data_IF_267441700188
#
_entry.id   IF_267441700188
#
_cell.length_a   1.000
_cell.length_b   1.000
_cell.length_c   1.000
_cell.angle_alpha   90.00
_cell.angle_beta   90.00
_cell.angle_gamma   90.00
#
_symmetry.space_group_name_H-M   'P 1'
#
loop_
_entity.id
_entity.type
_entity.pdbx_description
1 polymer ?
#
# COMPACT_ATOMS: atom_id res chain seq x y z
N UNK A 1 13.54 16.43 0.45
CA UNK A 1 12.78 16.51 0.03
C UNK A 1 12.71 16.82 -1.33
N UNK A 2 13.36 17.92 -1.55
CA UNK A 2 13.53 18.90 -2.89
C UNK A 2 14.25 17.64 -3.77
N UNK A 3 14.63 16.91 -3.63
CA UNK A 3 15.59 16.44 -4.50
C UNK A 3 14.36 15.05 -5.59
N UNK A 4 13.46 15.00 -4.44
CA UNK A 4 12.02 14.08 -5.31
C UNK A 4 11.43 14.79 -5.74
N UNK A 5 11.43 16.37 -6.41
CA UNK A 5 10.59 17.59 -6.28
C UNK A 5 8.80 17.39 -5.88
N UNK A 6 9.03 17.06 -4.15
CA UNK A 6 7.88 16.64 -2.84
C UNK A 6 8.32 18.20 -2.05
N UNK A 7 7.63 18.08 -1.83
CA UNK A 7 6.96 19.11 -0.55
C UNK A 7 6.04 18.78 0.61
N UNK A 8 6.31 18.76 1.97
CA UNK A 8 5.23 17.83 3.17
C UNK A 8 4.68 18.95 3.91
N UNK A 9 3.79 19.38 3.31
CA UNK A 9 3.16 20.43 4.49
C UNK A 9 2.44 19.78 5.74
N UNK A 10 2.94 20.26 6.75
CA UNK A 10 2.32 19.56 8.66
C UNK A 10 1.44 20.17 8.40
N UNK A 11 0.14 19.28 9.26
CA UNK A 11 -0.95 20.07 9.45
C UNK A 11 -1.60 19.03 10.75
N UNK A 12 -2.70 19.30 10.66
CA UNK A 12 -3.24 18.92 11.80
C UNK A 12 -5.05 18.23 11.71
N UNK A 13 -5.30 17.05 11.45
CA UNK A 13 -6.47 16.51 11.20
C UNK A 13 -7.39 16.76 12.94
N UNK A 14 -8.11 17.25 12.81
CA UNK A 14 -9.31 17.48 14.30
C UNK A 14 -10.76 16.87 14.21
N UNK A 15 -10.95 16.30 14.84
CA UNK A 15 -12.31 15.89 15.31
C UNK A 15 -13.21 16.54 16.87
N UNK A 16 -14.24 16.54 16.97
CA UNK A 16 -14.52 17.05 18.54
C UNK A 16 -15.54 15.91 17.84
N UNK A 17 -15.67 15.14 19.71
CA UNK A 17 -16.68 13.95 19.68
C UNK A 17 -17.15 14.08 21.51
N UNK A 18 -18.52 13.86 20.95
CA UNK A 18 -18.86 13.47 22.89
C UNK A 18 -18.29 12.19 23.18
N UNK A 19 -17.59 11.99 24.82
CA UNK A 19 -17.16 10.76 24.77
C UNK A 19 -18.18 10.41 25.72
N UNK A 20 -17.97 9.51 26.76
CA UNK A 20 -18.43 9.03 28.25
C UNK A 20 -18.76 9.78 28.87
N UNK A 21 -17.78 10.64 29.52
CA UNK A 21 -17.47 11.77 30.47
C UNK A 21 -17.85 13.13 29.80
N UNK A 22 -16.68 13.46 28.65
CA UNK A 22 -16.74 14.58 28.24
C UNK A 22 -16.82 15.07 26.85
N UNK A 23 -16.33 16.46 26.18
CA UNK A 23 -16.80 16.34 24.97
C UNK A 23 -15.53 16.76 24.92
N UNK A 24 -14.28 15.64 23.97
CA UNK A 24 -12.90 15.33 23.43
C UNK A 24 -12.66 16.42 22.07
N UNK A 25 -12.07 16.96 21.61
CA UNK A 25 -10.90 17.04 20.85
C UNK A 25 -10.02 16.28 20.36
N UNK A 26 -10.16 14.78 19.72
CA UNK A 26 -9.38 14.33 19.09
C UNK A 26 -8.48 15.38 17.82
N UNK A 27 -7.24 15.17 17.90
CA UNK A 27 -6.38 16.37 17.22
C UNK A 27 -5.03 14.80 16.61
N UNK A 28 -5.03 14.84 15.62
CA UNK A 28 -3.97 13.63 15.04
C UNK A 28 -2.79 14.37 14.01
N UNK A 29 -1.55 14.11 14.12
CA UNK A 29 -0.78 14.78 13.22
C UNK A 29 -0.53 13.98 11.70
N UNK A 30 -1.01 15.15 10.66
CA UNK A 30 -0.70 14.31 9.05
C UNK A 30 0.15 15.28 8.58
N UNK A 31 0.36 14.97 7.43
CA UNK A 31 1.20 15.58 6.42
C UNK A 31 0.09 15.91 5.19
N UNK A 32 0.07 16.82 4.02
CA UNK A 32 0.15 16.62 3.21
C UNK A 32 1.08 16.45 2.35
N UNK A 33 1.02 15.57 1.09
CA UNK A 33 2.35 16.00 -0.03
C UNK A 33 2.02 16.33 -0.84
N UNK A 34 2.55 17.51 -1.62
CA UNK A 34 2.25 18.31 -2.78
C UNK A 34 3.64 17.70 -3.57
N UNK A 35 3.26 18.08 -4.72
CA UNK A 35 4.00 17.76 -5.78
C UNK A 35 4.83 18.93 -6.21
N UNK A 36 6.10 19.60 -6.65
CA UNK A 36 6.75 20.99 -6.85
C UNK A 36 6.55 20.73 -8.26
N UNK A 37 6.08 20.21 -8.99
CA UNK A 37 6.00 19.97 -10.45
C UNK A 37 4.40 20.51 -10.60
N UNK A 38 4.18 21.46 -11.59
CA UNK A 38 3.00 21.82 -12.24
C UNK A 38 2.03 20.99 -12.97
N UNK A 39 0.91 21.37 -12.84
CA UNK A 39 0.42 20.00 -14.13
C UNK A 39 0.76 20.45 -15.61
N UNK A 40 1.01 21.51 -15.69
CA UNK A 40 1.73 21.84 -16.95
C UNK A 40 2.63 21.02 -17.40
N UNK A 41 4.12 21.06 -16.47
CA UNK A 41 4.95 20.42 -16.66
C UNK A 41 5.15 19.28 -16.57
N UNK A 42 3.96 18.36 -15.95
CA UNK A 42 3.42 17.09 -16.15
C UNK A 42 3.08 16.88 -17.86
N UNK A 43 2.49 17.42 -17.67
CA UNK A 43 1.77 17.31 -19.78
C UNK A 43 2.61 17.77 -20.60
N UNK A 44 3.60 18.45 -20.38
CA UNK A 44 4.53 18.54 -21.50
C UNK A 44 5.40 17.44 -21.49
N UNK A 45 5.56 16.61 -20.30
CA UNK A 45 6.54 15.42 -20.21
C UNK A 45 5.43 14.56 -20.86
N UNK A 46 4.33 14.03 -20.64
CA UNK A 46 3.39 13.52 -21.51
C UNK A 46 3.63 13.26 -23.00
N UNK A 47 2.86 13.98 -23.29
CA UNK A 47 2.85 14.57 -24.66
C UNK A 47 4.57 14.33 -25.52
N UNK A 48 6.06 14.99 -24.63
CA UNK A 48 6.73 14.66 -25.36
C UNK A 48 7.30 12.79 -25.25
N UNK A 49 6.34 12.30 -24.44
CA UNK A 49 6.63 10.55 -24.25
C UNK A 49 5.49 9.60 -24.88
N UNK A 50 4.48 10.04 -25.45
CA UNK A 50 3.51 9.00 -25.73
C UNK A 50 2.75 9.64 -26.95
N UNK A 51 3.17 10.36 -27.69
CA UNK A 51 2.91 10.74 -29.00
C UNK A 51 1.10 11.35 -29.03
N UNK A 52 0.42 10.28 -28.17
CA UNK A 52 -0.87 10.18 -28.48
C UNK A 52 -1.68 11.12 -27.35
N UNK A 53 -2.60 12.25 -27.64
CA UNK A 53 -3.45 13.00 -26.91
C UNK A 53 -4.29 12.53 -27.17
N UNK A 54 -5.35 12.49 -26.31
CA UNK A 54 -6.79 12.79 -26.27
C UNK A 54 -6.72 14.27 -26.68
N UNK A 55 -7.46 14.64 -27.61
CA UNK A 55 -7.81 16.13 -28.21
C UNK A 55 -8.53 16.75 -27.73
N UNK A 56 -9.01 16.46 -26.35
CA UNK A 56 -10.06 17.42 -25.23
C UNK A 56 -9.30 18.29 -24.83
N UNK A 57 -7.82 18.61 -24.55
CA UNK A 57 -7.19 19.84 -24.18
C UNK A 57 -7.13 20.84 -25.03
N UNK A 58 -7.92 21.02 -26.16
CA UNK A 58 -8.49 22.52 -26.70
C UNK A 58 -9.25 23.33 -26.65
N UNK A 59 -8.81 24.32 -25.28
CA UNK A 59 -9.37 25.91 -24.96
C UNK A 59 -8.26 26.74 -25.12
N UNK A 60 -8.51 27.85 -26.58
CA UNK A 60 -7.35 28.92 -25.95
C UNK A 60 -7.33 29.87 -25.26
N UNK A 61 -6.13 30.28 -24.17
CA UNK A 61 -6.40 30.99 -23.46
C UNK A 61 -6.52 32.71 -23.80
N UNK A 62 -6.81 32.91 -24.56
CA UNK A 62 -7.64 34.03 -25.36
C UNK A 62 -8.98 34.27 -25.32
N UNK A 63 -9.46 33.03 -24.70
CA UNK A 63 -10.77 33.19 -24.59
C UNK A 63 -11.27 33.56 -22.93
N UNK A 64 -11.94 34.65 -23.33
CA UNK A 64 -12.67 35.69 -22.09
C UNK A 64 -13.49 34.65 -21.50
N UNK A 65 -13.86 35.03 -20.11
CA UNK A 65 -14.61 34.19 -19.36
C UNK A 65 -15.44 35.33 -18.65
N UNK A 66 -17.09 35.34 -18.48
CA UNK A 66 -17.43 36.23 -17.89
C UNK A 66 -17.25 36.09 -16.37
N UNK A 67 -16.68 37.51 -16.01
CA UNK A 67 -16.69 37.37 -14.31
C UNK A 67 -17.61 38.82 -13.96
N UNK A 68 -18.73 38.09 -13.56
CA UNK A 68 -20.27 38.94 -12.82
C UNK A 68 -20.17 40.01 -13.66
N UNK A 69 -20.72 39.82 -15.32
CA UNK A 69 -20.98 41.25 -16.01
C UNK A 69 -19.83 41.30 -16.82
N UNK A 70 -18.76 40.94 -16.67
CA UNK A 70 -17.04 41.45 -17.67
C UNK A 70 -16.19 40.66 -17.98
N UNK A 71 -16.29 40.41 -19.01
CA UNK A 71 -15.34 40.04 -20.00
C UNK A 71 -14.28 40.26 -19.56
N UNK A 72 -13.20 39.49 -19.28
CA UNK A 72 -11.96 39.06 -18.66
C UNK A 72 -11.20 37.76 -18.88
N UNK A 73 -10.02 37.86 -19.93
CA UNK A 73 -9.00 37.09 -19.91
C UNK A 73 -8.69 36.05 -18.91
N UNK A 74 -8.11 35.33 -18.74
CA UNK A 74 -7.61 34.66 -17.58
C UNK A 74 -6.07 35.42 -17.31
N UNK A 75 -5.56 35.41 -18.05
CA UNK A 75 -4.46 36.59 -17.68
C UNK A 75 -4.53 37.73 -17.29
N UNK A 76 -5.27 38.68 -17.13
CA UNK A 76 -5.48 39.83 -17.03
C UNK A 76 -6.44 39.45 -14.70
N UNK A 77 -7.06 38.02 -15.16
CA UNK A 77 -7.99 37.89 -13.84
C UNK A 77 -6.53 37.53 -12.99
N UNK A 78 -6.04 36.50 -13.31
CA UNK A 78 -5.23 35.65 -12.58
C UNK A 78 -3.93 37.52 -11.91
N UNK A 79 -3.55 38.58 -12.82
CA UNK A 79 -2.54 39.51 -12.47
C UNK A 79 -3.37 40.37 -11.55
N UNK A 80 -4.49 40.78 -11.71
CA UNK A 80 -5.47 41.42 -11.31
C UNK A 80 -6.11 41.28 -9.33
N UNK A 81 -6.55 40.04 -9.63
CA UNK A 81 -6.87 39.47 -8.37
C UNK A 81 -5.86 39.06 -7.50
N UNK A 82 -4.59 38.10 -8.32
CA UNK A 82 -3.83 37.52 -7.19
C UNK A 82 -2.37 37.83 -7.28
N UNK A 83 -2.03 39.13 -8.52
CA UNK A 83 -0.89 39.22 -9.19
C UNK A 83 0.19 38.12 -9.22
N UNK A 84 -0.56 37.50 -10.29
CA UNK A 84 0.08 36.27 -10.67
C UNK A 84 0.64 36.73 -12.21
N UNK A 85 1.48 36.64 -12.88
CA UNK A 85 1.77 36.68 -14.37
C UNK A 85 2.46 35.12 -15.00
N UNK A 86 0.90 35.13 -15.81
CA UNK A 86 1.30 33.34 -16.90
C UNK A 86 2.14 33.48 -17.55
N UNK A 87 3.44 32.85 -17.65
CA UNK A 87 4.62 32.34 -18.44
C UNK A 87 3.77 32.22 -19.83
N UNK A 88 3.46 31.06 -19.74
CA UNK A 88 2.75 29.94 -21.26
C UNK A 88 1.24 30.74 -21.57
N UNK A 89 0.84 31.53 -22.20
CA UNK A 89 -0.18 31.95 -22.86
C UNK A 89 -0.75 31.07 -23.67
N UNK A 90 -0.37 30.15 -24.61
CA UNK A 90 -0.74 29.15 -25.32
C UNK A 90 -1.12 27.39 -24.61
N UNK A 91 -0.90 27.48 -23.24
CA UNK A 91 -0.85 26.19 -22.62
C UNK A 91 -2.18 25.66 -22.19
N UNK A 92 -2.60 24.42 -22.60
CA UNK A 92 -4.04 24.25 -22.61
C UNK A 92 -4.83 24.32 -21.24
N UNK A 93 -6.37 24.16 -21.47
CA UNK A 93 -6.99 24.48 -19.91
C UNK A 93 -7.46 23.30 -19.21
N UNK A 94 -7.40 23.38 -18.15
CA UNK A 94 -8.34 22.11 -17.16
C UNK A 94 -9.40 22.64 -16.83
N UNK A 95 -10.50 21.94 -17.33
CA UNK A 95 -11.96 21.88 -16.85
C UNK A 95 -12.34 20.86 -16.04
N UNK A 96 -13.09 21.34 -14.53
CA UNK A 96 -13.21 20.61 -13.22
C UNK A 96 -14.66 20.42 -13.41
N UNK A 97 -15.19 19.16 -14.13
CA UNK A 97 -16.44 19.27 -13.88
C UNK A 97 -17.32 18.59 -11.83
N UNK A 98 -17.97 19.64 -12.09
CA UNK A 98 -18.83 19.09 -10.25
C UNK A 98 -18.97 17.78 -9.91
N UNK A 99 -18.68 17.63 -8.86
CA UNK A 99 -19.24 16.11 -8.54
C UNK A 99 -20.68 15.65 -8.36
N UNK A 100 -21.08 14.96 -8.68
CA UNK A 100 -22.72 14.70 -7.53
C UNK A 100 -22.94 15.29 -6.26
N UNK A 101 -22.01 15.21 -5.37
CA UNK A 101 -21.78 16.26 -3.72
C UNK A 101 -22.27 17.56 -4.67
N UNK A 102 -21.62 18.05 -5.57
CA UNK A 102 -21.22 19.47 -5.80
C UNK A 102 -22.70 20.05 -6.42
N UNK A 103 -23.22 19.62 -7.08
CA UNK A 103 -24.49 19.46 -7.66
C UNK A 103 -25.72 19.42 -6.93
N UNK A 104 -25.38 18.59 -5.89
CA UNK A 104 -26.72 18.41 -4.96
C UNK A 104 -26.79 19.68 -3.78
N UNK A 105 -25.48 20.54 -3.68
CA UNK A 105 -25.18 21.74 -3.18
C UNK A 105 -25.60 22.94 -4.04
N UNK A 106 -26.23 22.30 -5.13
CA UNK A 106 -26.50 24.16 -5.98
C UNK A 106 -25.00 24.46 -7.00
N UNK A 107 -23.84 23.32 -6.84
CA UNK A 107 -22.84 24.32 -8.05
C UNK A 107 -22.88 23.46 -9.53
N UNK A 108 -23.44 24.16 -10.36
CA UNK A 108 -23.41 22.90 -11.53
C UNK A 108 -22.19 23.69 -12.00
N UNK A 109 -21.78 25.12 -12.07
CA UNK A 109 -20.84 25.50 -13.22
C UNK A 109 -19.32 24.93 -13.35
N UNK A 110 -19.20 24.78 -14.48
CA UNK A 110 -17.56 23.98 -14.43
C UNK A 110 -16.45 24.95 -14.00
N UNK A 111 -15.51 24.71 -13.38
CA UNK A 111 -14.26 25.34 -13.31
C UNK A 111 -12.87 25.30 -14.12
N UNK A 112 -12.85 26.10 -14.76
CA UNK A 112 -11.17 26.26 -15.68
C UNK A 112 -10.82 26.58 -14.64
N UNK A 113 -9.34 25.87 -14.66
CA UNK A 113 -8.04 26.04 -14.35
C UNK A 113 -7.05 26.01 -14.69
N UNK A 114 -5.85 26.92 -14.65
CA UNK A 114 -4.86 26.51 -15.53
C UNK A 114 -3.57 26.01 -14.91
N UNK A 115 -2.82 25.42 -16.03
CA UNK A 115 -1.87 23.57 -15.74
C UNK A 115 -0.93 24.51 -14.80
N UNK A 116 -0.58 25.62 -15.53
CA UNK A 116 0.83 26.67 -15.18
C UNK A 116 0.99 26.85 -13.27
N UNK A 117 -0.66 26.75 -12.79
CA UNK A 117 -0.90 27.41 -11.51
C UNK A 117 -1.56 26.03 -10.98
N UNK A 118 -1.85 25.16 -11.26
CA UNK A 118 -2.06 23.82 -10.44
C UNK A 118 -1.05 23.17 -10.41
N UNK A 119 -0.86 22.44 -9.02
CA UNK A 119 0.16 21.26 -8.77
C UNK A 119 -0.83 19.98 -8.36
N UNK A 120 -0.25 19.06 -8.40
CA UNK A 120 -0.72 17.73 -8.09
C UNK A 120 -0.15 17.30 -6.84
N UNK A 121 -1.21 16.45 -6.22
CA UNK A 121 -1.07 16.01 -4.29
C UNK A 121 -1.42 15.03 -4.62
N UNK A 122 -0.95 14.87 -3.65
CA UNK A 122 -0.32 13.06 -3.03
C UNK A 122 0.59 12.12 -4.23
N UNK A 123 0.68 10.86 -3.89
CA UNK A 123 1.97 9.94 -4.54
C UNK A 123 1.33 9.23 -5.09
N UNK A 124 1.74 9.20 -6.99
CA UNK A 124 1.69 8.31 -7.91
C UNK A 124 2.00 6.95 -7.29
N UNK A 125 1.84 5.62 -7.89
CA UNK A 125 2.36 4.57 -8.05
C UNK A 125 3.39 4.05 -8.42
N UNK A 126 3.87 4.69 -9.01
CA UNK A 126 5.48 4.50 -9.50
C UNK A 126 6.15 5.39 -8.07
N UNK A 127 5.65 6.58 -7.56
CA UNK A 127 6.07 7.04 -6.22
C UNK A 127 6.26 6.07 -5.27
N UNK A 128 4.93 5.56 -5.00
CA UNK A 128 4.53 4.38 -3.69
C UNK A 128 5.54 3.60 -3.85
N UNK A 129 5.78 2.79 -4.99
CA UNK A 129 7.15 1.56 -5.34
C UNK A 129 8.49 2.25 -4.89
N UNK A 130 8.71 3.74 -5.32
CA UNK A 130 10.31 4.16 -4.97
C UNK A 130 10.82 3.61 -3.71
N UNK A 131 11.25 2.97 -3.39
CA UNK A 131 11.95 2.38 -1.64
C UNK A 131 12.54 4.03 -0.94
N UNK A 132 13.46 4.00 -1.65
CA UNK A 132 14.26 5.69 -1.21
C UNK A 132 13.61 6.98 -0.76
N UNK A 133 12.38 6.91 -1.83
CA UNK A 133 11.93 8.04 -1.61
C UNK A 133 10.48 7.78 -0.22
N UNK A 134 10.12 6.56 -0.46
CA UNK A 134 9.07 6.51 0.47
C UNK A 134 10.22 6.22 2.35
N UNK A 135 11.31 5.72 2.12
CA UNK A 135 12.06 5.75 3.04
C UNK A 135 12.34 7.11 3.61
N UNK A 136 12.74 8.38 2.47
CA UNK A 136 12.98 9.25 3.32
C UNK A 136 11.53 10.38 3.47
N UNK A 137 10.75 10.25 3.23
CA UNK A 137 9.54 10.41 3.80
C UNK A 137 9.30 9.87 4.92
N UNK A 138 9.66 8.46 5.52
CA UNK A 138 9.48 7.56 6.69
C UNK A 138 9.90 8.97 7.66
N UNK A 139 11.28 8.86 7.29
CA UNK A 139 12.14 10.00 8.41
C UNK A 139 11.54 11.18 8.78
N UNK A 140 10.45 12.18 7.95
CA UNK A 140 9.64 12.88 8.69
C UNK A 140 8.36 12.58 8.92
N UNK A 141 7.33 11.34 8.03
CA UNK A 141 6.33 11.26 8.82
C UNK A 141 5.96 10.38 9.93
N UNK A 142 7.33 9.50 10.10
CA UNK A 142 6.88 8.44 11.28
C UNK A 142 7.77 9.41 12.47
N UNK A 143 6.81 10.35 13.17
CA UNK A 143 7.12 10.58 14.68
C UNK A 143 6.67 9.52 15.59
N UNK A 144 7.56 9.32 16.16
CA UNK A 144 8.08 8.67 17.47
C UNK A 144 6.77 8.82 18.68
N UNK A 145 5.94 8.28 19.18
CA UNK A 145 4.97 8.39 20.50
C UNK A 145 5.57 9.68 21.24
N UNK A 146 6.39 9.57 21.55
CA UNK A 146 7.03 10.90 22.34
C UNK A 146 6.95 12.68 21.74
N UNK A 147 7.41 12.34 20.49
CA UNK A 147 7.64 14.00 19.62
C UNK A 147 5.95 13.56 19.67
N UNK A 148 5.45 13.13 18.78
CA UNK A 148 3.89 13.28 18.70
C UNK A 148 2.98 13.75 19.91
N UNK A 149 3.37 13.47 20.94
CA UNK A 149 2.96 14.04 22.22
C UNK A 149 2.84 15.38 22.69
N UNK A 150 4.77 15.61 22.02
CA UNK A 150 4.95 16.46 22.32
C UNK A 150 4.64 17.82 20.72
N UNK A 151 4.27 17.46 19.65
CA UNK A 151 3.45 18.23 18.90
C UNK A 151 1.77 18.72 19.28
N UNK A 152 1.70 17.64 20.02
CA UNK A 152 0.04 17.51 20.50
C UNK A 152 0.07 18.79 21.73
N UNK A 153 0.90 18.34 22.51
CA UNK A 153 0.78 19.92 23.91
C UNK A 153 1.38 21.39 23.05
N UNK A 154 1.59 21.34 21.87
CA UNK A 154 2.38 22.37 21.42
C UNK A 154 0.92 23.12 20.47
N UNK A 155 0.56 22.18 19.63
CA UNK A 155 -0.70 22.42 19.16
C UNK A 155 -1.79 23.29 20.32
N UNK A 156 -2.27 22.37 21.42
CA UNK A 156 -3.15 22.73 22.32
C UNK A 156 -2.07 24.20 22.99
N UNK A 157 -1.30 24.42 23.46
CA UNK A 157 -0.71 25.58 23.68
C UNK A 157 -1.16 26.95 22.77
N UNK A 158 -0.70 26.30 21.39
CA UNK A 158 -1.08 27.61 20.18
C UNK A 158 -2.33 28.01 20.15
N UNK A 159 -3.19 26.79 20.80
CA UNK A 159 -4.71 27.13 20.56
C UNK A 159 -4.84 28.06 21.81
N UNK A 160 -4.13 27.44 23.14
CA UNK A 160 -4.27 28.19 24.11
C UNK A 160 -3.73 30.21 24.35
N UNK A 161 -3.20 30.09 23.33
CA UNK A 161 -2.07 31.27 23.65
C UNK A 161 -2.21 32.49 22.53
N UNK A 162 -3.45 32.19 21.67
CA UNK A 162 -3.85 33.00 20.19
C UNK A 162 -5.15 33.79 20.58
N UNK A 163 -5.76 34.74 21.22
CA UNK A 163 -6.76 36.16 21.52
C UNK A 163 -7.36 35.10 20.67
N UNK A 164 -7.13 35.57 19.14
CA UNK A 164 -8.66 35.35 18.11
C UNK A 164 -9.15 33.90 18.60
N UNK A 165 -8.49 32.80 19.20
CA UNK A 165 -8.99 31.21 19.28
C UNK A 165 -9.91 31.11 20.37
N UNK A 166 -9.29 32.20 21.54
CA UNK A 166 -9.52 32.57 22.89
C UNK A 166 -10.93 32.92 22.90
N UNK A 167 -11.20 34.18 22.23
CA UNK A 167 -12.60 34.93 22.14
C UNK A 167 -13.11 34.43 21.47
N UNK A 168 -13.49 33.26 20.32
CA UNK A 168 -14.24 31.77 19.70
C UNK A 168 -14.69 31.20 20.84
N UNK A 169 -13.73 30.33 21.96
CA UNK A 169 -14.09 29.33 22.53
C UNK A 169 -14.43 29.86 23.39
N UNK A 170 -14.14 30.94 24.51
CA UNK A 170 -15.10 31.58 25.08
C UNK A 170 -16.36 32.15 25.10
N UNK A 171 -16.61 32.52 23.81
CA UNK A 171 -17.99 33.33 23.31
C UNK A 171 -18.98 31.67 22.99
N UNK A 172 -18.48 30.50 23.49
CA UNK A 172 -19.34 28.86 23.34
C UNK A 172 -19.25 28.72 24.67
N UNK A 173 -18.39 29.25 25.55
CA UNK A 173 -18.60 28.59 26.99
C UNK A 173 -17.54 27.67 26.52
N UNK A 174 -16.56 27.21 25.89
CA UNK A 174 -15.53 25.92 26.08
C UNK A 174 -14.08 26.52 26.62
N UNK A 175 -13.72 25.73 26.79
CA UNK A 175 -11.95 25.80 27.42
C UNK A 175 -11.43 24.78 27.02
N UNK A 176 -10.19 25.12 26.17
CA UNK A 176 -8.82 23.87 25.64
C UNK A 176 -8.23 22.94 26.57
N UNK A 177 -8.30 22.32 27.16
CA UNK A 177 -7.39 21.42 28.27
C UNK A 177 -5.88 21.56 27.62
N UNK A 178 -4.90 21.76 28.11
CA UNK A 178 -3.46 21.72 28.07
C UNK A 178 -2.85 20.69 27.74
N UNK A 179 -3.20 19.22 28.78
CA UNK A 179 -2.60 18.33 28.60
C UNK A 179 -3.42 17.35 27.65
N UNK A 180 -2.72 15.93 27.62
CA UNK A 180 -3.42 14.85 26.98
C UNK A 180 -4.27 14.14 27.86
N UNK A 181 -5.43 13.69 27.37
CA UNK A 181 -6.25 13.02 27.57
C UNK A 181 -5.69 11.53 28.77
N UNK A 182 -5.79 11.81 30.26
CA UNK A 182 -5.09 10.12 30.49
C UNK A 182 -6.37 9.27 30.21
N UNK A 183 -6.28 7.83 30.52
CA UNK A 183 -6.95 7.02 30.19
C UNK A 183 -6.97 5.37 30.68
N UNK A 184 -7.64 5.36 31.66
CA UNK A 184 -7.57 4.18 32.42
C UNK A 184 -7.01 2.70 31.51
N UNK A 185 -6.02 2.16 31.19
CA UNK A 185 -5.85 0.90 29.90
C UNK A 185 -5.33 -0.27 31.01
N UNK A 186 -5.41 -1.58 30.29
CA UNK A 186 -5.40 -2.72 30.54
C UNK A 186 -4.16 -3.19 29.52
N UNK A 187 -3.47 -4.06 29.52
CA UNK A 187 -2.45 -4.99 28.71
C UNK A 187 -3.17 -6.66 29.23
N UNK A 188 -3.48 -6.53 28.03
CA UNK A 188 -3.90 -8.32 28.27
C UNK A 188 -2.53 -9.07 28.23
N UNK A 189 -2.94 -10.33 28.41
CA UNK A 189 -1.99 -11.43 28.94
C UNK A 189 -1.31 -12.22 27.58
N UNK A 190 -0.05 -12.17 27.45
CA UNK A 190 0.08 -12.86 25.93
C UNK A 190 -0.72 -14.27 26.27
N UNK A 191 -1.20 -14.56 24.75
CA UNK A 191 -1.51 -15.78 24.96
C UNK A 191 -1.10 -17.14 23.83
N UNK A 192 -1.08 -18.33 24.25
CA UNK A 192 -0.50 -19.70 24.36
C UNK A 192 -0.74 -20.01 22.82
N UNK A 193 0.23 -20.22 22.13
CA UNK A 193 0.56 -20.82 21.06
C UNK A 193 -0.05 -22.12 20.91
N UNK A 194 -0.54 -22.93 20.17
CA UNK A 194 -0.93 -24.46 20.04
C UNK A 194 -0.23 -24.47 18.91
N UNK A 195 0.54 -25.65 18.65
CA UNK A 195 1.24 -26.19 17.31
C UNK A 195 0.99 -28.00 17.20
N UNK A 196 1.24 -28.54 16.17
CA UNK A 196 0.82 -29.91 15.83
C UNK A 196 1.20 -30.73 17.28
N UNK A 197 0.29 -32.21 17.68
CA UNK A 197 1.42 -32.60 18.93
C UNK A 197 0.68 -32.10 19.89
N UNK A 198 0.14 -30.88 19.72
CA UNK A 198 -0.01 -30.70 21.27
C UNK A 198 1.06 -29.73 21.79
N UNK A 199 1.74 -29.40 21.28
CA UNK A 199 2.92 -28.89 21.35
C UNK A 199 2.22 -27.02 21.24
N UNK A 200 2.91 -26.86 22.53
CA UNK A 200 2.56 -24.72 23.09
C UNK A 200 4.04 -23.74 22.96
N UNK A 201 3.67 -22.35 22.83
CA UNK A 201 4.64 -21.94 23.02
C UNK A 201 3.99 -20.64 23.94
N UNK A 202 4.33 -20.35 25.15
CA UNK A 202 3.94 -19.03 25.83
C UNK A 202 4.62 -17.89 25.63
N UNK A 203 3.67 -17.09 24.71
CA UNK A 203 3.83 -16.07 23.86
C UNK A 203 4.86 -14.75 25.13
N UNK A 204 5.72 -14.11 24.73
CA UNK A 204 5.99 -12.83 25.41
C UNK A 204 5.33 -11.30 25.17
N UNK A 205 6.04 -10.09 25.75
CA UNK A 205 5.69 -9.05 25.61
C UNK A 205 5.95 -8.22 24.13
N UNK A 206 6.67 -8.85 23.38
CA UNK A 206 6.82 -8.87 21.74
C UNK A 206 6.11 -9.23 20.63
N UNK A 207 5.15 -10.25 21.52
CA UNK A 207 3.87 -11.20 20.54
C UNK A 207 4.51 -11.64 19.44
N UNK A 208 6.11 -12.03 19.43
CA UNK A 208 6.49 -12.75 18.00
C UNK A 208 6.92 -14.12 18.30
N UNK A 209 6.78 -15.21 17.88
CA UNK A 209 6.65 -16.85 17.80
C UNK A 209 7.37 -17.42 16.53
N UNK A 210 7.89 -16.26 15.47
CA UNK A 210 8.14 -16.58 14.64
C UNK A 210 10.14 -17.78 14.62
N UNK A 211 10.08 -17.44 15.81
CA UNK A 211 11.44 -18.74 15.84
C UNK A 211 10.94 -20.11 16.70
N UNK A 212 9.53 -19.73 17.33
CA UNK A 212 8.78 -21.32 17.59
C UNK A 212 7.94 -22.11 16.55
N UNK A 213 7.73 -21.18 15.65
CA UNK A 213 7.32 -21.78 14.25
C UNK A 213 8.76 -22.78 13.44
N UNK A 214 10.04 -22.11 13.57
CA UNK A 214 10.78 -23.24 12.89
C UNK A 214 11.20 -24.33 13.36
N UNK A 215 11.06 -24.49 15.39
CA UNK A 215 10.81 -25.08 15.68
C UNK A 215 9.63 -26.23 16.04
N UNK A 216 8.47 -26.16 15.86
CA UNK A 216 7.63 -27.01 15.84
C UNK A 216 6.85 -27.51 14.63
N UNK A 217 5.74 -28.32 15.20
CA UNK A 217 5.19 -28.69 13.40
C UNK A 217 3.96 -27.98 13.47
N UNK A 218 3.50 -27.78 12.00
CA UNK A 218 1.82 -27.08 11.80
C UNK A 218 1.03 -27.93 12.61
N UNK A 219 -0.18 -27.19 13.14
CA UNK A 219 -1.32 -28.07 13.74
C UNK A 219 -1.97 -28.72 12.98
N UNK A 220 -2.41 -28.37 11.61
CA UNK A 220 -2.74 -29.22 10.28
C UNK A 220 -2.18 -29.12 9.37
N UNK A 221 -1.02 -30.13 8.95
CA UNK A 221 -0.03 -30.02 7.44
C UNK A 221 -1.07 -30.41 6.66
N UNK A 222 -1.08 -29.96 5.90
CA UNK A 222 -1.73 -30.98 4.74
C UNK A 222 -0.41 -31.31 3.47
N UNK A 223 -0.93 -32.48 2.70
CA UNK A 223 -0.47 -32.39 1.85
C UNK A 223 -0.47 -32.34 0.52
N UNK A 224 0.76 -32.66 -0.50
CA UNK A 224 0.89 -31.99 -1.95
C UNK A 224 1.28 -33.08 -2.83
N UNK A 225 0.65 -33.95 -3.30
CA UNK A 225 1.45 -34.68 -4.24
C UNK A 225 0.96 -34.30 -5.93
N UNK A 226 0.14 -34.00 -6.82
CA UNK A 226 0.01 -33.18 -7.72
C UNK A 226 -0.20 -31.66 -7.94
N UNK A 227 1.40 -31.14 -8.06
CA UNK A 227 1.71 -29.96 -7.95
C UNK A 227 2.80 -29.52 -9.25
N UNK A 228 3.19 -28.17 -9.20
CA UNK A 228 4.33 -28.04 -10.36
C UNK A 228 4.55 -26.50 -10.04
N UNK A 229 6.22 -25.98 -10.51
CA UNK A 229 6.96 -24.96 -10.22
C UNK A 229 6.59 -24.62 -11.66
N UNK A 230 6.68 -23.09 -12.11
CA UNK A 230 7.11 -22.69 -13.44
C UNK A 230 7.86 -21.72 -13.48
N UNK A 231 9.10 -21.50 -14.27
CA UNK A 231 9.85 -20.81 -13.83
C UNK A 231 10.66 -20.77 -15.33
N UNK A 232 11.34 -19.48 -15.87
CA UNK A 232 12.32 -19.59 -17.08
C UNK A 232 13.61 -19.98 -17.05
N UNK A 233 13.75 -20.36 -18.45
CA UNK A 233 15.02 -21.41 -18.63
C UNK A 233 15.31 -20.91 -20.16
N UNK A 234 16.56 -20.96 -20.88
CA UNK A 234 18.13 -21.71 -19.58
C UNK A 234 18.39 -20.34 -19.50
N UNK A 235 17.94 -19.87 -18.23
CA UNK A 235 19.02 -18.43 -17.60
C UNK A 235 19.41 -18.78 -16.14
N UNK A 236 20.56 -18.16 -15.24
CA UNK A 236 20.47 -18.56 -14.19
C UNK A 236 19.39 -18.46 -13.29
N UNK A 237 18.09 -18.52 -13.33
CA UNK A 237 17.08 -18.65 -12.86
C UNK A 237 17.33 -20.10 -12.28
N UNK A 238 17.60 -21.40 -13.02
CA UNK A 238 17.49 -22.60 -13.09
C UNK A 238 18.44 -23.37 -11.63
N UNK A 239 20.04 -22.36 -11.46
CA UNK A 239 20.34 -23.22 -10.45
C UNK A 239 19.41 -22.53 -9.14
N UNK A 240 18.90 -21.36 -9.17
CA UNK A 240 18.51 -20.42 -8.14
C UNK A 240 17.50 -21.32 -7.36
N UNK A 241 15.91 -21.58 -8.20
CA UNK A 241 15.06 -22.38 -8.17
C UNK A 241 15.68 -23.64 -7.98
N UNK A 242 16.42 -24.28 -7.96
CA UNK A 242 16.79 -25.70 -8.00
C UNK A 242 17.40 -25.70 -6.49
N UNK A 243 18.28 -24.82 -5.90
CA UNK A 243 18.68 -24.63 -4.43
C UNK A 243 17.65 -24.74 -3.53
N UNK A 244 16.70 -22.95 -4.12
CA UNK A 244 15.52 -22.89 -3.37
C UNK A 244 15.35 -24.11 -3.00
N UNK A 245 14.64 -25.02 -4.03
CA UNK A 245 13.71 -26.21 -3.90
C UNK A 245 14.50 -27.11 -3.16
N UNK A 246 15.69 -27.38 -3.12
CA UNK A 246 16.27 -28.39 -2.05
C UNK A 246 15.61 -28.20 -0.26
N UNK A 247 16.00 -26.29 -0.18
CA UNK A 247 15.51 -25.75 1.39
C UNK A 247 14.13 -25.58 1.69
N UNK A 248 13.15 -25.88 0.57
CA UNK A 248 12.06 -25.92 0.64
C UNK A 248 11.61 -26.91 1.19
N UNK A 249 12.35 -28.54 0.47
CA UNK A 249 11.43 -29.52 0.69
C UNK A 249 12.01 -29.87 2.84
N UNK A 250 13.66 -29.21 2.72
CA UNK A 250 13.87 -29.65 4.17
C UNK A 250 13.28 -28.70 5.08
N UNK A 251 13.06 -27.91 4.83
CA UNK A 251 11.91 -26.96 5.76
C UNK A 251 10.54 -27.96 5.54
N UNK A 252 10.09 -28.24 4.33
CA UNK A 252 8.57 -28.76 3.93
C UNK A 252 8.18 -29.69 5.27
N UNK A 253 9.41 -30.94 5.32
CA UNK A 253 10.16 -32.35 6.30
C UNK A 253 9.93 -32.02 7.99
N UNK A 254 10.65 -30.51 8.09
CA UNK A 254 10.76 -30.26 9.11
C UNK A 254 9.20 -29.78 10.02
N UNK A 255 8.88 -29.41 9.17
CA UNK A 255 7.10 -28.84 9.51
C UNK A 255 5.77 -30.06 9.01
N UNK A 256 6.75 -31.10 8.87
CA UNK A 256 5.51 -32.43 8.54
C UNK A 256 4.56 -31.98 7.31
N UNK A 257 5.06 -31.30 6.67
CA UNK A 257 4.00 -31.04 5.32
C UNK A 257 4.47 -31.63 3.98
N UNK A 258 4.19 -32.87 3.64
CA UNK A 258 4.40 -33.61 2.73
C UNK A 258 4.24 -33.73 1.57
N UNK A 259 5.45 -33.47 0.86
CA UNK A 259 5.15 -32.53 -0.46
C UNK A 259 6.28 -33.62 -1.70
N UNK A 260 5.00 -33.84 -2.26
CA UNK A 260 6.19 -34.45 -3.72
C UNK A 260 7.02 -33.98 -4.80
N UNK A 261 7.74 -34.41 -5.93
CA UNK A 261 8.58 -33.96 -6.77
C UNK A 261 7.12 -33.09 -7.24
N UNK A 262 7.34 -31.81 -7.75
CA UNK A 262 6.35 -31.31 -8.81
C UNK A 262 7.01 -30.89 -10.01
N UNK A 263 6.05 -31.41 -10.75
CA UNK A 263 6.44 -31.00 -12.26
C UNK A 263 6.68 -29.20 -12.87
N UNK A 264 7.90 -30.00 -13.28
CA UNK A 264 8.53 -28.51 -14.44
C UNK A 264 8.02 -27.86 -15.57
N UNK A 265 7.44 -26.83 -15.43
CA UNK A 265 7.36 -25.96 -16.53
C UNK A 265 8.28 -24.86 -16.87
N UNK A 266 8.84 -25.20 -17.85
CA UNK A 266 10.12 -24.51 -18.22
C UNK A 266 9.83 -23.43 -19.73
N UNK A 267 9.65 -22.08 -18.61
CA UNK A 267 9.44 -20.72 -20.18
C UNK A 267 10.51 -20.40 -20.67
N UNK A 268 10.37 -19.83 -22.13
CA UNK A 268 11.71 -19.25 -23.05
C UNK A 268 11.55 -17.71 -22.53
N UNK A 269 10.68 -17.50 -22.24
CA UNK A 269 10.67 -15.97 -21.90
C UNK A 269 9.83 -14.96 -20.96
N UNK A 270 9.85 -14.29 -20.52
CA UNK A 270 9.31 -13.27 -19.17
C UNK A 270 7.73 -12.44 -19.90
N UNK A 271 7.30 -12.75 -20.92
CA UNK A 271 5.97 -12.58 -22.09
C UNK A 271 4.49 -13.09 -21.19
N UNK A 272 3.66 -12.42 -21.00
CA UNK A 272 2.25 -12.40 -20.28
C UNK A 272 1.39 -13.77 -21.27
N UNK A 273 1.82 -13.36 -22.97
CA UNK A 273 0.81 -14.92 -23.76
C UNK A 273 1.96 -15.69 -23.22
N UNK A 274 2.95 -15.97 -22.94
CA UNK A 274 3.88 -17.20 -22.86
C UNK A 274 3.43 -17.89 -21.01
N UNK A 275 3.29 -17.54 -20.22
CA UNK A 275 2.56 -17.49 -18.98
C UNK A 275 1.45 -17.75 -18.83
N UNK A 276 0.62 -17.46 -19.66
CA UNK A 276 -1.12 -17.46 -20.02
C UNK A 276 -0.99 -18.69 -20.51
N UNK A 277 -0.13 -19.20 -21.44
CA UNK A 277 -0.73 -20.44 -22.44
C UNK A 277 -0.27 -21.37 -21.68
N UNK A 278 1.07 -21.25 -20.61
CA UNK A 278 2.02 -23.05 -20.01
C UNK A 278 1.08 -22.97 -18.68
N UNK A 279 0.37 -22.06 -18.46
CA UNK A 279 -0.62 -21.84 -17.49
C UNK A 279 -1.83 -22.52 -17.03
N UNK A 280 -2.27 -22.44 -18.38
CA UNK A 280 -3.74 -22.81 -19.10
C UNK A 280 -3.74 -24.57 -19.39
N UNK A 281 -2.48 -24.92 -19.92
CA UNK A 281 -2.39 -26.19 -20.40
C UNK A 281 -1.94 -27.15 -19.33
N UNK A 282 -0.79 -26.21 -18.23
CA UNK A 282 -0.64 -27.22 -16.83
C UNK A 282 -1.93 -27.27 -16.36
N UNK A 283 -2.62 -26.08 -15.53
CA UNK A 283 -3.67 -25.60 -15.19
C UNK A 283 -5.07 -26.92 -15.65
N UNK A 284 -5.42 -27.13 -16.44
CA UNK A 284 -6.36 -27.63 -17.30
C UNK A 284 -6.10 -29.67 -17.17
N UNK A 285 -4.53 -30.31 -16.34
CA UNK A 285 -4.77 -30.82 -15.79
C UNK A 285 -5.00 -30.91 -14.33
N UNK A 286 -5.53 -29.94 -13.77
CA UNK A 286 -6.03 -30.25 -12.41
C UNK A 286 -5.23 -29.83 -11.45
N UNK A 287 -3.85 -29.58 -11.24
CA UNK A 287 -3.25 -29.73 -10.60
C UNK A 287 -3.71 -29.05 -8.78
N UNK A 288 -3.06 -29.69 -7.54
CA UNK A 288 -3.68 -29.39 -6.30
C UNK A 288 -3.28 -27.40 -6.18
N UNK A 289 -1.55 -27.23 -6.67
CA UNK A 289 -1.51 -26.16 -6.51
C UNK A 289 -0.29 -25.58 -7.74
N UNK A 290 0.18 -24.33 -8.21
CA UNK A 290 1.14 -24.12 -9.14
C UNK A 290 2.39 -23.28 -7.67
N UNK A 291 2.98 -23.28 -8.35
CA UNK A 291 4.59 -22.15 -7.60
C UNK A 291 5.04 -21.71 -8.76
N UNK A 292 5.26 -20.02 -8.42
CA UNK A 292 5.57 -19.62 -9.70
C UNK A 292 6.70 -18.50 -9.28
N UNK A 293 7.80 -18.71 -10.21
CA UNK A 293 8.85 -18.03 -9.94
C UNK A 293 9.11 -16.63 -11.38
N UNK A 294 8.91 -15.72 -10.93
CA UNK A 294 8.92 -14.07 -11.66
C UNK A 294 10.20 -13.64 -11.53
N UNK A 295 10.67 -13.08 -12.45
CA UNK A 295 12.10 -12.45 -12.56
C UNK A 295 12.34 -11.12 -12.00
N UNK A 296 10.59 -10.56 -12.18
CA UNK A 296 10.64 -9.34 -11.90
C UNK A 296 9.30 -8.54 -11.26
N UNK A 297 9.09 -8.00 -10.65
CA UNK A 297 7.48 -7.67 -10.12
C UNK A 297 6.74 -6.92 -10.98
N UNK A 298 6.28 -7.40 -11.85
CA UNK A 298 5.43 -7.23 -13.20
C UNK A 298 3.83 -7.55 -12.78
N UNK A 299 3.37 -6.12 -12.32
CA UNK A 299 1.86 -6.20 -11.95
C UNK A 299 1.46 -7.00 -13.01
N UNK A 300 1.60 -6.37 -14.60
CA UNK A 300 0.39 -7.34 -15.50
C UNK A 300 0.13 -8.59 -15.47
N UNK A 301 1.63 -9.40 -15.47
CA UNK A 301 2.06 -10.59 -15.31
C UNK A 301 0.99 -11.47 -13.90
N UNK A 302 1.54 -10.16 -12.90
CA UNK A 302 0.64 -11.10 -11.37
C UNK A 302 -0.89 -11.00 -11.65
N UNK A 303 -1.36 -10.00 -12.45
CA UNK A 303 -2.93 -10.24 -12.66
C UNK A 303 -3.55 -11.21 -13.69
N UNK A 304 -2.47 -11.27 -14.49
CA UNK A 304 -3.08 -12.44 -15.64
C UNK A 304 -2.99 -13.58 -15.48
N UNK A 305 -1.71 -14.22 -14.33
CA UNK A 305 -1.37 -15.25 -13.14
C UNK A 305 -3.11 -15.68 -12.84
N UNK A 306 -3.15 -14.42 -12.00
CA UNK A 306 -4.27 -14.66 -11.06
C UNK A 306 -5.68 -14.75 -11.42
N UNK A 307 -5.81 -14.78 -12.76
CA UNK A 307 -7.10 -13.92 -13.34
C UNK A 307 -7.00 -16.19 -13.91
N UNK A 308 -6.10 -16.43 -14.58
CA UNK A 308 -6.18 -17.85 -14.83
C UNK A 308 -6.37 -18.78 -13.91
N UNK A 309 -5.81 -18.95 -12.64
CA UNK A 309 -5.72 -19.97 -11.58
C UNK A 309 -6.71 -19.47 -10.80
N UNK A 310 -7.38 -18.20 -10.52
CA UNK A 310 -8.35 -17.99 -9.40
C UNK A 310 -9.75 -18.26 -10.40
N UNK A 311 -9.90 -17.24 -11.47
CA UNK A 311 -11.38 -16.97 -11.89
C UNK A 311 -11.62 -17.82 -12.75
N UNK A 312 -10.50 -18.81 -13.68
CA UNK A 312 -11.35 -19.67 -14.40
C UNK A 312 -10.54 -21.02 -13.93
N UNK A 313 -9.89 -21.48 -13.52
CA UNK A 313 -9.47 -22.98 -13.22
C UNK A 313 -9.51 -23.08 -11.72
N UNK A 314 -9.85 -22.40 -10.00
CA UNK A 314 -10.07 -22.37 -9.18
C UNK A 314 -8.84 -23.37 -8.30
N UNK A 315 -7.23 -22.76 -9.02
CA UNK A 315 -6.31 -23.52 -8.12
C UNK A 315 -5.18 -22.71 -7.55
N UNK A 316 -5.05 -22.66 -6.54
CA UNK A 316 -4.62 -22.17 -5.69
C UNK A 316 -3.04 -21.83 -5.46
N UNK A 317 -2.34 -20.60 -5.70
CA UNK A 317 -0.49 -20.20 -6.13
C UNK A 317 -0.28 -19.23 -5.58
N UNK A 318 1.59 -19.83 -5.39
CA UNK A 318 2.01 -18.93 -4.84
C UNK A 318 3.31 -18.57 -5.89
N UNK A 319 3.51 -17.17 -5.74
CA UNK A 319 3.91 -16.63 -7.09
C UNK A 319 4.88 -15.35 -5.77
N UNK A 320 6.29 -15.41 -6.60
CA UNK A 320 6.82 -14.40 -5.78
C UNK A 320 8.21 -14.32 -7.14
N UNK A 321 9.49 -13.48 -6.71
CA UNK A 321 10.40 -12.85 -7.67
C UNK A 321 11.42 -13.58 -6.59
N UNK A 322 12.31 -13.94 -8.34
CA UNK A 322 13.47 -14.44 -8.06
C UNK A 322 14.48 -13.92 -6.94
N UNK A 323 14.45 -12.60 -6.45
CA UNK A 323 15.27 -11.56 -5.56
C UNK A 323 14.57 -11.74 -3.97
N UNK A 324 13.78 -12.56 -4.23
CA UNK A 324 13.37 -13.23 -2.82
C UNK A 324 13.93 -14.75 -2.50
N UNK A 325 14.39 -15.34 -3.32
CA UNK A 325 14.78 -16.68 -2.87
C UNK A 325 16.87 -16.49 -2.87
N UNK A 326 17.25 -15.42 -3.73
CA UNK A 326 18.49 -15.34 -3.78
C UNK A 326 19.47 -14.87 -2.33
N UNK A 327 20.17 -16.03 -1.58
CA UNK A 327 20.88 -15.41 -0.49
C UNK A 327 21.52 -14.17 -0.47
N UNK A 328 21.01 -13.23 0.55
CA UNK A 328 22.05 -12.19 0.82
C UNK A 328 23.36 -12.45 1.44
N UNK A 329 24.01 -11.73 0.86
CA UNK A 329 25.52 -12.33 1.27
C UNK A 329 25.93 -13.39 1.08
N UNK A 330 25.43 -14.37 0.27
CA UNK A 330 25.87 -15.60 0.32
C UNK A 330 24.95 -16.44 1.97
N UNK A 331 24.18 -15.94 2.60
CA UNK A 331 23.90 -16.54 4.04
C UNK A 331 22.54 -17.12 3.66
N UNK A 332 22.19 -18.12 3.80
CA UNK A 332 20.88 -18.69 3.07
C UNK A 332 20.29 -19.47 4.54
N UNK A 333 20.20 -18.40 5.52
CA UNK A 333 19.62 -18.77 6.77
C UNK A 333 18.28 -17.61 6.47
N UNK A 334 18.76 -16.50 6.08
CA UNK A 334 17.63 -15.72 5.49
C UNK A 334 16.61 -16.36 4.28
N UNK A 335 17.14 -17.13 3.37
CA UNK A 335 16.15 -17.73 2.56
C UNK A 335 15.62 -19.09 3.09
N UNK A 336 15.92 -20.08 4.35
CA UNK A 336 15.06 -20.73 4.42
C UNK A 336 14.17 -20.19 5.99
N UNK A 337 14.33 -18.93 6.33
CA UNK A 337 13.10 -18.26 7.01
C UNK A 337 11.95 -17.79 6.00
N UNK A 338 12.18 -16.98 4.64
CA UNK A 338 11.53 -17.38 3.16
C UNK A 338 11.08 -18.61 3.21
N UNK A 339 11.81 -19.47 2.92
CA UNK A 339 10.80 -20.79 2.82
C UNK A 339 9.76 -21.49 3.56
N UNK A 340 10.30 -21.13 4.98
CA UNK A 340 9.21 -21.34 6.17
C UNK A 340 7.99 -20.51 6.07
N UNK A 341 7.94 -19.28 5.44
CA UNK A 341 6.63 -18.50 5.07
C UNK A 341 5.80 -18.88 4.53
N UNK A 342 6.80 -19.00 2.86
CA UNK A 342 6.11 -19.60 1.76
C UNK A 342 5.26 -20.77 1.92
N UNK A 343 6.01 -21.88 2.98
CA UNK A 343 5.32 -23.31 2.92
C UNK A 343 3.65 -22.90 4.02
N UNK A 344 3.83 -22.00 5.00
CA UNK A 344 2.72 -21.96 5.87
C UNK A 344 1.65 -21.29 4.90
N UNK A 345 1.85 -20.46 4.04
CA UNK A 345 1.43 -19.83 2.85
C UNK A 345 0.80 -20.53 2.29
N UNK A 346 0.93 -21.44 1.78
CA UNK A 346 0.90 -22.94 0.89
C UNK A 346 0.39 -23.71 1.27
N UNK A 347 0.43 -23.93 2.84
CA UNK A 347 -0.46 -24.65 3.79
C UNK A 347 -1.66 -24.43 4.26
N UNK A 348 -1.67 -23.00 4.36
CA UNK A 348 -3.14 -21.85 4.45
C UNK A 348 -4.05 -22.15 3.21
N UNK A 349 -3.38 -21.70 1.90
CA UNK A 349 -4.20 -22.21 0.35
C UNK A 349 -4.79 -23.59 0.50
N UNK A 350 -4.46 -24.32 0.70
CA UNK A 350 -4.35 -26.04 1.13
C UNK A 350 -5.74 -26.20 2.01
N UNK A 351 -6.11 -25.57 2.90
CA UNK A 351 -6.80 -25.25 4.27
C UNK A 351 -6.22 -26.16 4.93
N UNK A 352 -4.83 -26.25 5.58
CA UNK A 352 -4.19 -26.91 6.64
C UNK A 352 -4.35 -25.22 7.89
N UNK A 353 -3.36 -25.71 8.59
CA UNK A 353 -3.82 -24.73 9.78
C UNK A 353 -1.99 -24.66 10.40
N UNK A 354 -1.34 -23.68 10.18
CA UNK A 354 -0.30 -23.69 10.70
C UNK A 354 -0.22 -23.15 12.52
N UNK A 355 -1.02 -22.86 13.14
CA UNK A 355 -0.98 -22.90 14.80
C UNK A 355 -2.26 -22.45 15.61
N UNK A 356 -3.35 -22.36 16.29
CA UNK A 356 -4.19 -22.43 16.85
C UNK A 356 -4.10 -21.43 18.41
N UNK A 357 -5.07 -21.08 18.99
CA UNK A 357 -4.96 -20.46 20.42
C UNK A 357 -5.96 -21.38 20.82
N UNK A 358 -6.25 -21.41 22.08
CA UNK A 358 -7.11 -21.60 22.98
C UNK A 358 -8.44 -20.78 22.93
N UNK A 359 -9.34 -21.30 22.24
CA UNK A 359 -10.70 -20.29 22.19
C UNK A 359 -11.55 -20.89 23.71
N UNK A 360 -11.76 -20.56 24.72
CA UNK A 360 -12.79 -21.21 25.37
C UNK A 360 -14.21 -20.88 24.98
N UNK A 361 -15.00 -22.06 24.47
CA UNK A 361 -16.53 -21.72 24.19
C UNK A 361 -16.30 -22.81 23.07
N UNK A 362 -15.78 -23.23 21.85
CA UNK A 362 -16.38 -23.91 21.13
C UNK A 362 -16.31 -25.58 20.90
N UNK A 363 -17.09 -25.86 21.91
CA UNK A 363 -17.26 -26.99 21.89
C UNK A 363 -18.67 -27.67 20.93
N UNK A 364 -19.00 -26.92 20.26
CA UNK A 364 -20.48 -26.79 19.30
C UNK A 364 -20.62 -27.31 18.41
N UNK A 365 -20.17 -27.64 17.39
CA UNK A 365 -19.88 -28.61 16.42
C UNK A 365 -19.06 -30.19 16.59
N UNK A 366 -19.57 -31.17 17.08
CA UNK A 366 -19.46 -32.40 16.83
C UNK A 366 -20.72 -32.94 15.68
#
# INVERSE_FOLDING_TARGET
>A
MAEFKLELLPGYITSIRKHEQDILICTEITHKDMRQETLLQILTDFVRRSGDYRSEFLQDLSNTFDMRGTQKSFADYYLERYNIRLKDLHQPLLISNPKARDIRGGRTDQVILIPELCVATGLTDAMRTNFYMMRAMGEYTRLNPFNRAKVLKEFSRRINQSEASQDVLESFGLEMERDLVQLGGRVINPEKIIFGNDRTFQNDKNADWTNAIRSNTMWNAQSLSRWGIVYIYPVRMNSDVIEFMKIFRDVARGQRFEVSEPKEIKLSDDRSGTYAKALEEFCSKDPKFVMIFLPNNKADLYKIIKNITYVKLAIPNQIFCLKTIQPKKSNWAGVKSIATKILLQMNCKLGGVPWMIGIPGTWYFT
#
